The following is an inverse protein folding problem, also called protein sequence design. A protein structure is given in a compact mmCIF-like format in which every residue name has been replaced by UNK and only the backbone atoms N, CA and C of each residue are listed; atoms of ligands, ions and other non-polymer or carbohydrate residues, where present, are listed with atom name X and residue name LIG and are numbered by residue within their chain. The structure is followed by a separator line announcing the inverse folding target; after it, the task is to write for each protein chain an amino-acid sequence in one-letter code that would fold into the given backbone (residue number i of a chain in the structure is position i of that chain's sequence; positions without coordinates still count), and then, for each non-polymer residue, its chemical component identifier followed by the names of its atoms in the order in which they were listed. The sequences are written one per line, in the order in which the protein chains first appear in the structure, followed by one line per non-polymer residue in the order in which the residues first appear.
data_IF_106429828206
#
_entry.id   IF_106429828206
#
_cell.length_a   1.000
_cell.length_b   1.000
_cell.length_c   1.000
_cell.angle_alpha   90.00
_cell.angle_beta   90.00
_cell.angle_gamma   90.00
#
_symmetry.space_group_name_H-M   'P 1'
#
loop_
_entity.id
_entity.type
_entity.pdbx_description
1 polymer ?
#
# COMPACT_ATOMS: atom_id res chain seq x y z
N UNK A 1 48.09 16.59 -1.24
CA UNK A 1 46.86 17.09 -1.90
C UNK A 1 45.65 15.59 -1.78
N UNK A 2 44.49 16.03 -2.12
CA UNK A 2 43.03 15.41 -1.73
C UNK A 2 42.89 15.79 -0.44
N UNK A 3 41.88 16.74 0.00
CA UNK A 3 41.12 16.89 1.09
C UNK A 3 40.07 15.18 0.75
N UNK A 4 39.79 14.67 1.37
CA UNK A 4 38.70 13.77 1.30
C UNK A 4 37.63 15.08 2.03
N UNK A 5 36.55 14.78 0.51
CA UNK A 5 35.14 15.52 1.06
C UNK A 5 34.90 14.67 1.91
N UNK A 6 34.47 15.51 3.10
CA UNK A 6 33.72 14.68 4.39
C UNK A 6 32.53 13.38 4.23
N UNK A 7 32.58 12.56 3.86
CA UNK A 7 31.67 11.35 3.11
C UNK A 7 30.28 11.94 4.00
N UNK A 8 29.31 12.01 3.02
CA UNK A 8 27.97 12.56 4.16
C UNK A 8 27.56 11.34 4.62
N UNK A 9 26.73 11.11 5.34
CA UNK A 9 25.37 10.48 6.05
C UNK A 9 24.51 9.70 5.27
N UNK A 10 24.84 8.28 4.94
CA UNK A 10 24.28 7.97 3.99
C UNK A 10 22.66 7.50 4.45
N UNK A 11 21.27 7.76 3.95
CA UNK A 11 20.07 7.41 5.19
C UNK A 11 19.36 6.82 3.68
N UNK A 12 19.12 5.29 3.68
CA UNK A 12 18.31 4.64 2.51
C UNK A 12 16.99 4.53 3.28
N UNK A 13 16.12 4.93 2.51
CA UNK A 13 14.49 4.90 2.93
C UNK A 13 14.03 3.76 1.44
N UNK A 14 13.43 1.96 2.38
CA UNK A 14 12.86 1.46 0.99
C UNK A 14 11.60 1.60 1.77
N UNK A 15 11.09 1.57 -0.13
CA UNK A 15 9.23 1.29 0.25
C UNK A 15 9.02 3.01 -0.50
N UNK A 16 8.49 3.57 -1.27
CA UNK A 16 7.61 4.85 -1.16
C UNK A 16 6.05 5.03 -0.99
N UNK A 17 5.38 3.66 -0.09
CA UNK A 17 4.11 3.85 0.38
C UNK A 17 4.13 5.26 1.57
N UNK A 18 3.38 5.26 1.93
CA UNK A 18 2.99 6.53 2.72
C UNK A 18 4.12 6.62 3.98
N UNK A 19 4.26 5.48 5.18
CA UNK A 19 5.86 5.93 6.34
C UNK A 19 6.93 6.10 5.15
N UNK A 20 7.40 5.82 4.05
CA UNK A 20 8.64 6.02 3.57
C UNK A 20 8.51 7.15 2.93
N UNK A 21 7.70 7.67 1.88
CA UNK A 21 7.34 8.52 1.08
C UNK A 21 7.78 9.98 2.05
N UNK A 22 6.84 9.69 3.86
CA UNK A 22 7.11 10.79 4.23
C UNK A 22 8.26 10.62 5.00
N UNK A 23 8.58 9.85 5.84
CA UNK A 23 10.05 9.87 6.26
C UNK A 23 11.24 10.40 5.14
N UNK A 24 11.09 10.23 4.07
CA UNK A 24 12.40 10.86 3.22
C UNK A 24 12.01 12.29 2.99
N UNK A 25 10.95 12.87 3.05
CA UNK A 25 10.55 14.36 2.90
C UNK A 25 10.90 14.87 3.86
N UNK A 26 10.18 14.65 4.60
CA UNK A 26 10.60 14.78 6.27
C UNK A 26 12.13 14.85 6.69
N UNK A 27 12.96 13.81 6.82
CA UNK A 27 14.06 13.60 7.01
C UNK A 27 15.52 14.77 6.21
N UNK A 28 14.93 14.95 4.93
CA UNK A 28 15.75 16.15 3.72
C UNK A 28 15.84 16.62 4.46
N UNK A 29 14.58 17.58 4.60
CA UNK A 29 13.74 18.60 4.79
C UNK A 29 14.43 19.44 6.17
N UNK A 30 14.63 18.23 7.42
CA UNK A 30 14.50 19.04 8.65
C UNK A 30 16.15 18.77 8.97
N UNK A 31 17.07 17.87 7.92
CA UNK A 31 18.36 17.73 8.11
C UNK A 31 19.01 18.69 7.25
N UNK A 32 18.36 19.30 6.36
CA UNK A 32 19.19 20.19 4.91
C UNK A 32 20.11 21.41 5.69
N UNK A 33 20.21 21.50 7.00
CA UNK A 33 20.83 22.41 8.00
C UNK A 33 21.87 21.47 9.17
N UNK A 34 22.06 20.36 9.11
CA UNK A 34 21.98 20.05 10.56
C UNK A 34 23.25 18.67 9.40
N UNK A 35 24.20 18.87 9.17
CA UNK A 35 25.02 17.71 8.13
C UNK A 35 24.54 17.67 6.59
N UNK A 36 23.43 17.70 6.86
CA UNK A 36 22.90 17.48 5.19
C UNK A 36 23.24 16.37 4.65
N UNK A 37 22.51 15.11 5.55
CA UNK A 37 22.59 13.40 5.02
C UNK A 37 22.43 13.18 3.75
N UNK A 38 22.82 12.33 3.40
CA UNK A 38 22.29 12.26 1.40
C UNK A 38 21.06 11.20 2.29
N UNK A 39 20.08 11.26 1.60
CA UNK A 39 18.67 10.81 1.94
C UNK A 39 18.01 10.30 0.37
N UNK A 40 18.18 8.95 0.48
CA UNK A 40 17.72 8.36 -1.18
C UNK A 40 16.49 7.02 -0.51
N UNK A 41 15.19 7.73 -1.35
CA UNK A 41 13.90 6.56 -1.64
C UNK A 41 14.42 5.60 -2.59
N UNK A 42 14.06 4.41 -2.45
CA UNK A 42 14.16 3.14 -3.30
C UNK A 42 13.16 2.24 -3.42
N UNK A 43 12.41 2.22 -4.67
CA UNK A 43 10.80 1.82 -4.90
C UNK A 43 10.66 1.22 -6.44
N UNK A 44 10.10 0.35 -6.14
CA UNK A 44 10.30 -0.17 -7.77
C UNK A 44 9.62 0.66 -9.27
N UNK A 45 8.65 1.56 -8.35
CA UNK A 45 7.44 1.98 -9.35
C UNK A 45 7.67 3.42 -9.41
N UNK A 46 7.75 4.38 -10.08
CA UNK A 46 7.51 5.88 -10.05
C UNK A 46 6.63 6.81 -9.52
N UNK A 47 5.57 5.71 -10.19
CA UNK A 47 3.77 6.45 -9.06
C UNK A 47 4.09 5.87 -7.71
N UNK A 48 2.99 6.62 -7.14
CA UNK A 48 2.51 6.31 -5.37
C UNK A 48 1.46 5.72 -5.32
N UNK A 49 1.27 4.62 -4.88
CA UNK A 49 0.02 3.35 -4.51
C UNK A 49 -0.73 4.17 -3.32
N UNK A 50 -1.59 4.87 -3.73
CA UNK A 50 -2.60 5.26 -2.98
C UNK A 50 -3.48 4.31 -2.43
N UNK A 51 -3.18 3.41 -1.17
CA UNK A 51 -3.88 2.12 -1.09
C UNK A 51 -5.03 1.81 -0.82
N UNK A 52 -4.88 3.21 -0.06
CA UNK A 52 -6.73 3.71 0.76
C UNK A 52 -7.03 3.95 -0.19
N UNK A 53 -7.34 3.85 -1.52
CA UNK A 53 -8.37 4.12 -2.60
C UNK A 53 -8.42 2.90 -3.60
N UNK A 54 -7.85 1.83 -3.33
CA UNK A 54 -7.76 0.90 -4.21
C UNK A 54 -9.22 -0.07 -4.42
N UNK A 55 -9.82 -0.02 -3.17
CA UNK A 55 -11.33 -0.44 -3.56
C UNK A 55 -12.31 0.58 -4.69
N UNK A 56 -11.70 1.70 -4.99
CA UNK A 56 -12.43 2.64 -5.74
C UNK A 56 -12.02 2.35 -7.20
N UNK A 57 -10.51 2.20 -7.37
CA UNK A 57 -9.86 1.29 -8.81
C UNK A 57 -10.32 0.16 -9.10
N UNK A 58 -10.85 -0.86 -8.02
CA UNK A 58 -11.21 -2.09 -7.90
C UNK A 58 -12.51 -2.11 -8.60
N UNK A 59 -13.46 -1.30 -8.38
CA UNK A 59 -14.60 -1.14 -9.08
C UNK A 59 -14.79 -0.09 -10.20
N UNK A 60 -13.79 0.40 -10.67
CA UNK A 60 -13.25 0.94 -12.06
C UNK A 60 -13.37 2.48 -12.03
N UNK A 61 -13.10 3.06 -11.12
CA UNK A 61 -13.37 4.50 -10.64
C UNK A 61 -11.66 4.65 -10.99
N UNK A 62 -11.33 6.15 -11.84
CA UNK A 62 -9.64 6.60 -11.65
C UNK A 62 -9.72 7.42 -10.39
N UNK A 63 -8.62 6.98 -10.02
CA UNK A 63 -7.75 7.65 -9.13
C UNK A 63 -6.74 8.47 -9.05
N UNK A 64 -6.27 9.99 -8.50
CA UNK A 64 -5.05 10.22 -9.08
C UNK A 64 -3.98 10.11 -9.18
N UNK A 65 -3.12 9.92 -10.21
CA UNK A 65 -1.51 9.63 -10.22
C UNK A 65 -0.72 10.70 -9.73
N UNK A 66 0.17 10.07 -8.75
CA UNK A 66 1.23 10.99 -8.29
C UNK A 66 2.37 10.03 -8.52
N UNK A 67 3.17 10.87 -9.32
CA UNK A 67 4.52 10.92 -9.53
C UNK A 67 5.45 11.24 -8.23
N UNK A 68 6.75 9.69 -7.72
CA UNK A 68 7.18 10.19 -6.62
C UNK A 68 8.27 11.10 -6.68
N UNK A 69 8.83 11.18 -7.95
CA UNK A 69 10.43 11.88 -8.24
C UNK A 69 9.54 13.40 -8.51
N UNK A 70 8.25 13.40 -8.86
CA UNK A 70 7.84 15.26 -8.35
C UNK A 70 7.38 15.41 -7.26
N UNK A 71 7.04 14.36 -6.49
CA UNK A 71 6.66 14.87 -4.89
C UNK A 71 8.18 15.07 -3.99
N UNK A 72 9.03 14.43 -4.55
CA UNK A 72 10.39 14.55 -4.19
C UNK A 72 11.39 15.98 -4.57
N UNK A 73 10.77 16.19 -5.60
CA UNK A 73 11.55 18.08 -6.33
C UNK A 73 11.52 19.07 -5.12
N UNK A 74 12.52 19.97 -5.24
CA UNK A 74 12.69 20.58 -4.25
C UNK A 74 13.21 19.76 -2.60
N UNK A 75 12.64 18.44 -2.14
CA UNK A 75 12.77 18.47 -0.82
C UNK A 75 14.39 18.11 -0.41
N UNK A 76 14.89 17.71 -1.65
CA UNK A 76 16.37 17.28 -1.59
C UNK A 76 16.60 15.79 -1.30
N UNK A 77 15.58 15.11 -0.78
CA UNK A 77 15.69 14.00 -1.29
C UNK A 77 15.69 13.43 -2.56
N UNK A 78 16.70 12.19 -2.87
CA UNK A 78 16.69 11.01 -4.13
C UNK A 78 16.30 10.44 -4.48
N UNK A 79 15.92 10.18 -5.57
CA UNK A 79 15.41 8.64 -6.12
C UNK A 79 15.97 7.78 -6.58
N UNK A 80 15.55 6.24 -6.12
CA UNK A 80 16.23 5.30 -6.85
C UNK A 80 15.31 4.17 -7.14
N UNK A 81 14.88 4.20 -8.78
CA UNK A 81 13.42 2.79 -8.82
C UNK A 81 14.78 1.80 -8.84
N UNK A 82 13.81 0.98 -8.67
CA UNK A 82 14.18 -0.85 -8.30
C UNK A 82 13.91 -1.48 -7.42
N UNK A 83 14.00 -2.61 -7.54
CA UNK A 83 13.09 -3.44 -6.80
C UNK A 83 14.48 -3.82 -5.98
N UNK A 84 13.78 -4.07 -4.37
CA UNK A 84 14.56 -4.55 -3.50
C UNK A 84 14.71 -5.73 -3.09
N UNK A 85 15.84 -7.09 -3.62
CA UNK A 85 16.11 -8.11 -3.66
C UNK A 85 16.78 -8.57 -2.57
N UNK A 86 17.45 -7.94 -1.54
CA UNK A 86 18.11 -8.76 0.17
C UNK A 86 18.49 -7.11 0.75
N UNK A 87 18.40 -7.56 1.78
CA UNK A 87 19.11 -6.13 2.89
C UNK A 87 19.84 -7.16 3.63
N UNK A 88 21.24 -6.85 3.82
CA UNK A 88 22.11 -7.54 4.48
C UNK A 88 22.44 -6.05 5.41
N UNK A 89 22.13 -6.38 7.09
CA UNK A 89 22.58 -5.62 8.11
C UNK A 89 23.66 -5.70 8.51
N UNK A 90 24.56 -6.11 7.72
CA UNK A 90 26.27 -6.71 8.90
C UNK A 90 26.57 -5.45 8.04
N UNK A 91 27.03 -5.67 6.54
CA UNK A 91 27.42 -5.53 5.46
C UNK A 91 26.78 -3.48 5.42
N UNK A 92 25.75 -3.48 5.97
CA UNK A 92 25.09 -2.44 5.86
C UNK A 92 24.57 -2.29 3.77
N UNK A 93 24.58 -2.82 3.87
CA UNK A 93 23.80 -2.83 2.20
C UNK A 93 22.95 -3.46 1.63
N UNK A 94 22.25 -2.79 0.78
CA UNK A 94 21.04 -2.86 -0.13
C UNK A 94 21.21 -3.68 -1.63
N UNK A 95 20.27 -4.47 -1.59
CA UNK A 95 20.61 -5.05 -3.43
C UNK A 95 19.04 -4.73 -3.62
N UNK A 96 19.64 -4.22 -4.73
CA UNK A 96 18.41 -3.53 -5.60
C UNK A 96 18.57 -3.97 -7.47
N UNK A 97 17.69 -4.85 -7.83
CA UNK A 97 17.27 -5.40 -9.12
C UNK A 97 18.56 -6.17 -9.87
N UNK A 98 18.83 -7.13 -8.52
CA UNK A 98 20.27 -8.07 -8.33
C UNK A 98 21.44 -7.50 -8.73
N UNK A 99 21.00 -6.33 -9.51
CA UNK A 99 22.71 -5.63 -10.11
C UNK A 99 23.32 -4.63 -9.31
N UNK A 100 22.11 -4.05 -8.66
CA UNK A 100 23.24 -3.23 -7.97
C UNK A 100 23.03 -3.25 -6.25
N UNK A 101 23.94 -2.68 -5.75
CA UNK A 101 24.20 -2.47 -4.53
C UNK A 101 24.59 -1.16 -3.53
N UNK A 102 23.52 -0.45 -2.60
CA UNK A 102 23.78 0.60 -1.75
C UNK A 102 24.28 0.30 -0.98
N UNK A 103 25.19 1.44 -0.30
CA UNK A 103 25.29 1.53 1.25
C UNK A 103 24.72 2.74 2.25
N UNK A 104 24.46 1.89 3.09
CA UNK A 104 23.67 3.08 4.20
C UNK A 104 24.69 3.06 5.52
N UNK A 105 24.45 4.18 6.12
CA UNK A 105 24.92 4.41 7.34
C UNK A 105 23.27 4.21 8.44
N UNK A 106 22.13 4.71 7.94
CA UNK A 106 20.99 4.25 8.38
C UNK A 106 20.12 3.99 7.66
N UNK A 107 19.25 2.66 7.85
CA UNK A 107 18.21 2.02 7.05
C UNK A 107 16.69 2.86 7.61
N UNK A 108 15.73 2.96 6.82
CA UNK A 108 14.40 3.04 7.05
C UNK A 108 13.80 1.87 6.45
N UNK A 109 13.47 1.13 6.90
CA UNK A 109 12.30 -0.44 6.50
C UNK A 109 10.76 0.43 6.07
N UNK A 110 10.29 0.55 5.23
CA UNK A 110 9.28 1.24 4.59
C UNK A 110 8.67 0.01 3.79
N UNK A 111 8.88 -1.12 3.13
CA UNK A 111 8.64 -2.03 2.20
C UNK A 111 7.18 -2.63 2.08
N UNK A 112 6.72 -2.08 3.08
CA UNK A 112 4.93 -2.41 3.95
C UNK A 112 4.64 -3.65 4.10
N UNK A 113 3.40 -4.45 3.95
CA UNK A 113 3.43 -5.75 3.50
C UNK A 113 2.34 -6.28 2.52
N UNK A 114 2.14 -7.72 2.33
CA UNK A 114 1.68 -8.22 1.84
C UNK A 114 0.57 -9.06 1.81
N UNK A 115 -1.00 -9.22 1.32
CA UNK A 115 -1.91 -10.22 1.33
C UNK A 115 -1.17 -12.13 1.96
N UNK A 116 -1.11 -12.08 2.86
CA UNK A 116 -1.04 -13.44 3.42
C UNK A 116 -1.94 -14.73 2.64
N UNK A 117 -1.95 -14.76 1.53
CA UNK A 117 -2.47 -15.79 0.32
C UNK A 117 -1.95 -17.31 0.67
N UNK A 118 -0.84 -17.26 1.38
CA UNK A 118 -0.60 -18.95 1.86
C UNK A 118 -0.70 -19.69 2.93
N UNK A 119 -1.48 -18.91 3.85
CA UNK A 119 -2.01 -19.67 4.83
C UNK A 119 -3.50 -20.14 4.65
N UNK A 120 -3.83 -20.14 3.82
CA UNK A 120 -5.33 -20.70 3.61
C UNK A 120 -5.44 -21.57 2.20
N UNK A 121 -5.13 -22.90 2.13
CA UNK A 121 -5.04 -23.35 1.26
C UNK A 121 -6.33 -23.11 -0.09
N UNK A 122 -5.73 -22.67 -1.11
CA UNK A 122 -6.20 -22.21 -2.91
C UNK A 122 -6.73 -21.17 -2.75
N UNK A 123 -6.64 -20.05 -1.89
CA UNK A 123 -6.39 -18.69 -1.57
C UNK A 123 -5.34 -18.36 -2.74
N UNK A 124 -4.34 -18.69 -2.93
CA UNK A 124 -3.30 -18.14 -3.96
C UNK A 124 -3.91 -18.41 -5.47
N UNK A 125 -4.78 -19.62 -5.88
CA UNK A 125 -5.16 -19.62 -6.97
C UNK A 125 -6.54 -19.48 -7.14
N UNK A 126 -7.53 -18.74 -6.32
CA UNK A 126 -8.43 -18.13 -6.41
C UNK A 126 -9.28 -16.71 -5.83
N UNK A 127 -8.49 -16.43 -5.00
CA UNK A 127 -8.86 -15.33 -4.48
C UNK A 127 -7.98 -13.86 -5.70
N UNK A 128 -8.51 -12.63 -5.19
CA UNK A 128 -8.18 -11.61 -5.63
C UNK A 128 -7.85 -10.97 -4.68
N UNK A 129 -6.05 -10.37 -4.34
CA UNK A 129 -6.01 -9.44 -3.18
C UNK A 129 -6.25 -7.77 -3.93
N UNK A 130 -6.10 -6.79 -2.54
CA UNK A 130 -5.97 -5.41 -2.69
C UNK A 130 -4.59 -4.99 -2.59
N UNK A 131 -3.89 -5.34 -2.82
CA UNK A 131 -2.53 -5.30 -2.59
C UNK A 131 -1.76 -4.06 -3.37
N UNK A 132 -2.03 -3.84 -4.94
CA UNK A 132 -1.26 -3.01 -5.55
C UNK A 132 -2.46 -2.74 -6.80
N UNK A 133 -2.01 -1.74 -7.49
CA UNK A 133 -3.35 -0.99 -8.39
C UNK A 133 -3.35 -1.92 -9.76
N UNK A 134 -2.40 -2.76 -9.72
CA UNK A 134 -2.64 -3.81 -11.14
C UNK A 134 -3.92 -4.74 -10.55
N UNK A 135 -3.46 -5.31 -9.56
CA UNK A 135 -4.49 -6.19 -8.65
C UNK A 135 -5.95 -5.38 -8.80
N UNK A 136 -5.95 -4.45 -8.49
CA UNK A 136 -7.10 -4.32 -8.23
C UNK A 136 -7.70 -3.78 -9.60
N UNK A 137 -7.28 -3.46 -10.73
CA UNK A 137 -7.68 -2.93 -11.75
C UNK A 137 -7.86 -4.53 -13.13
N UNK A 138 -7.24 -5.72 -12.31
CA UNK A 138 -7.64 -6.93 -12.39
C UNK A 138 -9.22 -7.10 -12.02
N UNK A 139 -9.18 -6.78 -11.09
CA UNK A 139 -10.85 -7.25 -9.97
C UNK A 139 -11.32 -6.48 -10.59
N UNK A 140 -11.80 -5.01 -10.92
CA UNK A 140 -12.51 -4.71 -11.64
C UNK A 140 -13.23 -4.87 -12.78
N UNK A 141 -12.08 -5.58 -13.80
CA UNK A 141 -12.46 -6.47 -15.23
C UNK A 141 -13.73 -7.42 -14.77
N UNK A 142 -12.97 -8.43 -13.87
CA UNK A 142 -13.77 -9.02 -13.32
C UNK A 142 -14.70 -9.20 -12.69
N UNK A 143 -15.46 -7.71 -11.92
CA UNK A 143 -16.58 -7.57 -11.18
C UNK A 143 -17.30 -6.69 -12.61
N UNK A 144 -17.07 -6.48 -13.42
CA UNK A 144 -17.53 -5.48 -14.55
C UNK A 144 -18.03 -6.66 -15.53
N UNK A 145 -17.57 -7.44 -15.34
CA UNK A 145 -18.05 -9.07 -16.37
C UNK A 145 -19.18 -9.96 -15.89
N UNK A 146 -19.25 -9.92 -14.71
CA UNK A 146 -20.18 -10.67 -13.85
C UNK A 146 -22.13 -10.02 -14.20
N UNK A 147 -22.89 -10.73 -14.75
CA UNK A 147 -23.74 -10.63 -14.72
C UNK A 147 -24.61 -10.96 -13.15
N UNK A 148 -23.93 -11.47 -12.08
CA UNK A 148 -24.88 -11.49 -10.77
C UNK A 148 -23.76 -12.72 -10.44
N UNK A 149 -24.45 -12.90 -8.95
CA UNK A 149 -23.72 -13.99 -7.96
C UNK A 149 -22.97 -13.62 -6.94
N UNK A 150 -22.23 -14.09 -6.58
CA UNK A 150 -21.77 -13.94 -4.99
C UNK A 150 -20.17 -13.42 -5.19
N UNK A 151 -19.90 -12.42 -4.40
CA UNK A 151 -18.55 -11.70 -4.41
C UNK A 151 -18.59 -11.37 -2.46
N UNK A 152 -17.70 -12.48 -2.24
CA UNK A 152 -17.07 -12.99 -0.67
C UNK A 152 -15.57 -12.13 -0.79
N UNK A 153 -15.95 -10.46 0.02
CA UNK A 153 -14.85 -10.03 0.50
C UNK A 153 -13.98 -10.57 1.97
N UNK A 154 -12.82 -11.29 1.95
CA UNK A 154 -12.15 -11.54 3.10
C UNK A 154 -11.65 -10.80 4.11
N UNK A 155 -11.90 -10.60 5.44
CA UNK A 155 -11.13 -9.62 6.19
C UNK A 155 -12.08 -8.60 6.53
N UNK A 156 -12.82 -8.44 7.67
CA UNK A 156 -13.45 -7.22 8.87
C UNK A 156 -12.60 -5.60 8.87
N UNK A 157 -11.52 -5.97 8.41
CA UNK A 157 -10.63 -5.27 8.92
C UNK A 157 -11.52 -3.63 7.81
N UNK A 158 -10.77 -1.87 8.54
CA UNK A 158 -11.30 -1.11 7.25
C UNK A 158 -11.48 -1.18 5.44
N UNK A 159 -10.08 -1.91 4.73
CA UNK A 159 -10.19 -2.31 4.01
C UNK A 159 -10.91 -3.14 3.28
N UNK A 160 -11.14 -4.27 3.68
CA UNK A 160 -12.54 -5.15 3.40
C UNK A 160 -13.99 -4.40 3.71
N UNK A 161 -14.23 -3.58 4.58
CA UNK A 161 -15.36 -2.67 4.76
C UNK A 161 -15.53 -1.97 3.65
N UNK A 162 -14.61 -0.90 2.96
CA UNK A 162 -14.48 -0.04 1.92
C UNK A 162 -15.04 -1.24 0.93
N UNK A 163 -14.08 -2.13 0.25
CA UNK A 163 -14.36 -2.89 -0.76
C UNK A 163 -15.94 -3.27 -0.65
N UNK A 164 -16.10 -4.03 0.69
CA UNK A 164 -17.66 -4.62 0.41
C UNK A 164 -18.59 -3.43 0.33
N UNK A 165 -18.37 -2.22 0.90
CA UNK A 165 -19.38 -1.38 0.50
C UNK A 165 -19.30 -0.71 -0.79
N UNK A 166 -18.41 -0.61 -1.21
CA UNK A 166 -18.15 -0.01 -2.59
C UNK A 166 -18.34 -0.72 -3.96
N UNK A 167 -17.92 -2.40 -3.62
CA UNK A 167 -18.60 -3.57 -4.61
C UNK A 167 -20.13 -3.28 -4.23
N UNK A 168 -20.95 -3.73 -3.83
CA UNK A 168 -22.39 -3.67 -3.10
C UNK A 168 -23.08 -2.04 -3.69
N UNK A 169 -22.25 -1.43 -4.24
CA UNK A 169 -22.91 0.18 -4.35
C UNK A 169 -22.78 0.38 -5.73
N UNK A 170 -21.60 -0.35 -6.08
CA UNK A 170 -21.32 -0.30 -7.61
C UNK A 170 -21.73 -1.30 -8.56
N UNK A 171 -22.18 -2.05 -8.36
CA UNK A 171 -22.27 -3.61 -8.69
C UNK A 171 -23.66 -3.83 -7.83
N UNK A 172 -24.70 -3.34 -8.10
CA UNK A 172 -26.08 -3.69 -7.07
C UNK A 172 -26.76 -5.28 -7.56
N UNK A 173 -26.00 -5.79 -8.74
CA UNK A 173 -26.43 -7.13 -9.66
C UNK A 173 -25.64 -8.32 -8.49
N UNK A 174 -24.61 -7.80 -7.71
CA UNK A 174 -24.11 -8.48 -6.71
C UNK A 174 -24.17 -9.00 -5.23
N UNK A 175 -24.23 -10.36 -5.05
CA UNK A 175 -24.50 -10.51 -3.70
C UNK A 175 -23.18 -10.04 -3.27
N UNK A 176 -22.73 -9.56 -1.95
CA UNK A 176 -21.73 -9.21 -1.55
C UNK A 176 -22.19 -9.91 0.11
N UNK A 177 -20.99 -10.24 0.51
CA UNK A 177 -20.73 -11.28 1.66
C UNK A 177 -19.35 -10.70 2.83
N UNK A 178 -19.14 -9.81 3.36
CA UNK A 178 -17.94 -9.42 4.36
C UNK A 178 -17.86 -10.70 4.99
N UNK A 179 -16.91 -11.40 5.00
CA UNK A 179 -16.63 -12.44 5.65
C UNK A 179 -15.20 -12.29 6.85
N UNK A 180 -15.28 -12.66 8.30
CA UNK A 180 -13.60 -12.16 9.02
C UNK A 180 -14.10 -12.40 10.30
N UNK A 181 -13.37 -12.45 11.44
CA UNK A 181 -13.08 -12.93 12.38
C UNK A 181 -13.69 -12.37 13.37
N UNK A 182 -14.22 -11.16 12.86
CA UNK A 182 -14.34 -9.91 13.87
C UNK A 182 -15.84 -9.61 12.87
N UNK A 183 -16.69 -8.80 14.18
CA UNK A 183 -17.45 -8.15 13.31
C UNK A 183 -17.13 -6.86 12.70
N UNK A 184 -17.24 -5.85 11.75
CA UNK A 184 -16.98 -5.03 11.17
C UNK A 184 -17.22 -3.86 11.81
N UNK A 185 -16.24 -3.16 12.60
CA UNK A 185 -15.88 -1.81 12.94
C UNK A 185 -16.12 -2.00 14.63
N UNK A 186 -15.65 -3.18 14.89
CA UNK A 186 -15.75 -3.95 16.23
C UNK A 186 -14.97 -3.14 17.54
N UNK A 187 -14.17 -2.04 17.12
CA UNK A 187 -12.67 -1.34 17.93
C UNK A 187 -13.39 0.50 17.28
N UNK A 188 -14.81 0.72 16.96
CA UNK A 188 -15.32 1.65 16.33
C UNK A 188 -16.35 2.38 17.70
N UNK A 189 -16.11 3.78 17.96
CA UNK A 189 -17.03 4.54 18.60
C UNK A 189 -18.45 3.56 18.26
N UNK A 190 -19.78 3.39 19.43
CA UNK A 190 -20.69 3.16 19.10
C UNK A 190 -21.86 3.77 17.90
N UNK A 191 -22.30 4.58 17.81
CA UNK A 191 -22.26 5.81 16.72
C UNK A 191 -21.95 5.38 15.47
N UNK A 192 -20.13 5.49 14.93
CA UNK A 192 -19.50 4.96 14.11
C UNK A 192 -20.03 3.94 13.70
N UNK A 193 -20.10 2.49 14.30
CA UNK A 193 -20.69 1.50 14.11
C UNK A 193 -22.10 1.39 13.36
N UNK A 194 -23.13 2.05 14.40
CA UNK A 194 -24.49 2.12 13.90
C UNK A 194 -24.52 2.79 12.88
N UNK A 195 -23.76 4.10 12.12
CA UNK A 195 -23.84 4.40 10.64
C UNK A 195 -22.92 3.09 9.61
N UNK A 196 -22.24 2.46 10.18
CA UNK A 196 -21.44 1.47 9.36
C UNK A 196 -22.47 0.01 8.96
N UNK A 197 -23.45 -0.10 10.09
CA UNK A 197 -24.53 -0.99 9.87
C UNK A 197 -25.48 -0.74 9.14
N UNK A 198 -25.95 0.67 9.48
CA UNK A 198 -26.91 1.02 8.66
C UNK A 198 -26.85 1.45 7.15
N UNK A 199 -25.12 1.43 6.86
CA UNK A 199 -25.17 1.54 5.74
C UNK A 199 -25.37 -0.16 4.60
N UNK A 200 -24.65 -0.94 5.65
CA UNK A 200 -24.48 -2.33 4.91
C UNK A 200 -25.86 -2.89 4.84
N UNK A 201 -26.53 -2.31 5.87
CA UNK A 201 -27.83 -2.61 5.84
C UNK A 201 -29.01 -2.05 4.23
N UNK A 202 -28.35 -0.83 4.51
CA UNK A 202 -28.69 0.00 2.60
C UNK A 202 -28.41 -0.74 1.64
N UNK A 203 -27.16 -1.06 1.50
CA UNK A 203 -26.45 -1.70 0.47
C UNK A 203 -26.50 -3.64 0.24
N UNK A 204 -27.18 -3.95 1.06
CA UNK A 204 -27.63 -5.39 0.97
C UNK A 204 -26.30 -6.26 1.40
N UNK A 205 -25.34 -5.30 2.09
CA UNK A 205 -23.83 -6.42 2.73
C UNK A 205 -24.34 -7.39 3.75
N UNK A 206 -23.73 -8.63 3.43
CA UNK A 206 -24.24 -9.53 4.09
C UNK A 206 -23.03 -9.99 5.22
N UNK A 207 -22.83 -9.66 6.63
CA UNK A 207 -21.84 -9.51 7.42
C UNK A 207 -21.51 -11.56 7.72
N UNK A 208 -20.23 -12.11 7.56
CA UNK A 208 -20.61 -13.53 8.63
C UNK A 208 -19.07 -13.50 9.38
N UNK A 209 -19.60 -13.34 10.42
CA UNK A 209 -18.48 -13.20 11.46
C UNK A 209 -18.24 -14.49 12.20
N UNK A 210 -17.09 -14.77 13.43
CA UNK A 210 -16.76 -15.58 13.84
C UNK A 210 -15.72 -16.84 13.06
#
# INVERSE_FOLDING_TARGET
MNATAAQRHEVLVLGAGYAGLSAAIQLAARTRKRGNPRVTLVNPYDTFTERLRLHMTATGQETAEMNIPELLDGTGAGFVRGWVTAVDAEERTVRIDDERVLRYDTLVYALGGVADTVAVPGVDDHAHTLDSPEDAAVLAGRLAGLDGGTVVVAGSGLTGVEAAAEIAERHPELQVVLLGRQEPGAGMHPKARAHLDAAFARLGVRVRSG
#
